data_IF_231560454844
#
_entry.id   IF_231560454844
#
_cell.length_a   1.000
_cell.length_b   1.000
_cell.length_c   1.000
_cell.angle_alpha   90.00
_cell.angle_beta   90.00
_cell.angle_gamma   90.00
#
_symmetry.space_group_name_H-M   'P 1'
#
loop_
_entity.id
_entity.type
_entity.pdbx_description
1 polymer ?
#
# COMPACT_ATOMS: atom_id res chain seq x y z
N UNK A 1 -3.94 -76.65 17.27
CA UNK A 1 -4.44 -77.03 18.80
C UNK A 1 -2.97 -76.82 19.90
N UNK A 2 -3.67 -75.73 21.09
CA UNK A 2 -2.92 -75.52 22.31
C UNK A 2 -1.97 -74.39 22.31
N UNK A 3 -2.96 -73.18 23.00
CA UNK A 3 -2.70 -72.64 24.34
C UNK A 3 -2.01 -73.50 25.63
N UNK A 4 -1.84 -72.69 26.70
CA UNK A 4 -1.98 -71.56 27.30
C UNK A 4 -1.00 -71.51 28.29
N UNK A 5 -0.99 -70.21 28.80
CA UNK A 5 -0.58 -69.75 30.31
C UNK A 5 0.74 -69.86 30.75
N UNK A 6 1.46 -68.92 30.68
CA UNK A 6 2.26 -68.51 31.91
C UNK A 6 2.24 -68.35 33.50
N UNK A 7 1.83 -68.97 34.19
CA UNK A 7 1.43 -68.45 35.77
C UNK A 7 2.69 -68.60 36.32
N UNK A 8 3.04 -67.47 37.49
CA UNK A 8 3.85 -67.68 38.37
C UNK A 8 3.47 -67.17 39.36
N UNK A 9 2.85 -67.28 40.83
CA UNK A 9 1.95 -67.05 41.67
C UNK A 9 2.84 -66.77 43.09
N UNK A 10 3.45 -65.98 43.79
CA UNK A 10 3.40 -65.90 44.93
C UNK A 10 4.50 -65.53 45.72
N UNK A 11 5.89 -64.98 46.71
CA UNK A 11 5.00 -64.65 47.63
C UNK A 11 6.04 -63.63 48.54
N UNK A 12 5.71 -62.90 49.19
CA UNK A 12 6.31 -62.67 50.71
C UNK A 12 6.10 -61.54 51.40
N UNK A 13 4.98 -61.85 52.84
CA UNK A 13 4.32 -60.65 53.27
C UNK A 13 4.95 -59.98 54.46
N UNK A 14 3.67 -58.83 55.29
CA UNK A 14 3.94 -58.38 56.51
C UNK A 14 4.43 -56.80 56.11
N UNK A 15 4.20 -55.71 56.28
CA UNK A 15 3.18 -55.06 56.80
C UNK A 15 3.86 -53.37 57.14
N UNK A 16 3.11 -52.41 57.42
CA UNK A 16 1.47 -51.76 57.51
C UNK A 16 1.58 -50.38 56.60
N UNK A 17 -0.05 -50.12 56.63
CA UNK A 17 -0.79 -49.29 55.69
C UNK A 17 -0.47 -47.87 56.56
N UNK A 18 -0.47 -46.60 55.39
CA UNK A 18 -0.72 -45.19 55.63
C UNK A 18 -1.05 -44.50 54.41
N UNK A 19 -2.66 -43.32 54.46
CA UNK A 19 -2.28 -42.07 54.01
C UNK A 19 -2.72 -41.91 52.36
N UNK A 20 -3.87 -42.31 51.96
CA UNK A 20 -4.34 -41.59 50.74
C UNK A 20 -4.09 -40.36 50.99
N UNK A 21 -4.23 -39.20 50.35
CA UNK A 21 -5.31 -37.60 49.78
C UNK A 21 -4.93 -37.49 48.44
N UNK A 22 -5.85 -37.08 47.49
CA UNK A 22 -5.95 -36.38 46.08
C UNK A 22 -5.73 -35.02 46.07
N UNK A 23 -4.69 -34.68 45.12
CA UNK A 23 -4.45 -33.68 45.12
C UNK A 23 -5.28 -32.38 44.49
N UNK A 24 -5.65 -31.39 45.21
CA UNK A 24 -6.61 -30.32 44.68
C UNK A 24 -7.06 -29.49 43.57
N UNK A 25 -8.02 -29.05 43.02
CA UNK A 25 -8.69 -28.45 41.90
C UNK A 25 -7.70 -27.29 41.34
N UNK A 26 -7.94 -26.77 40.40
CA UNK A 26 -7.39 -25.64 39.42
C UNK A 26 -8.39 -24.42 39.99
N UNK A 27 -7.86 -23.62 40.59
CA UNK A 27 -7.93 -22.05 40.42
C UNK A 27 -9.53 -21.91 39.54
N UNK A 28 -10.86 -21.02 39.87
CA UNK A 28 -11.57 -21.17 38.74
C UNK A 28 -11.44 -19.72 38.69
N UNK A 29 -11.45 -18.92 37.44
CA UNK A 29 -11.02 -17.26 37.04
C UNK A 29 -12.20 -16.81 37.65
N UNK A 30 -11.33 -15.56 38.27
CA UNK A 30 -12.56 -14.59 38.79
C UNK A 30 -12.34 -13.32 38.20
N UNK A 31 -13.49 -13.03 37.29
CA UNK A 31 -13.30 -11.53 37.03
C UNK A 31 -14.80 -11.09 37.78
N UNK A 32 -13.76 -9.65 38.19
CA UNK A 32 -14.38 -8.52 39.22
C UNK A 32 -13.12 -8.17 39.68
N UNK A 33 -13.50 -6.23 39.28
CA UNK A 33 -15.01 -5.69 39.66
C UNK A 33 -13.91 -4.74 40.62
N UNK A 34 -13.86 -3.28 39.78
CA UNK A 34 -13.18 -2.57 40.82
C UNK A 34 -14.40 -1.84 41.58
N UNK A 35 -14.00 -0.98 42.99
CA UNK A 35 -14.40 -0.03 43.82
C UNK A 35 -13.97 -0.03 45.20
N UNK A 36 -13.11 0.73 45.68
CA UNK A 36 -13.55 0.92 46.87
C UNK A 36 -12.67 1.24 48.18
N UNK A 37 -11.70 1.90 48.25
CA UNK A 37 -11.14 3.12 49.29
C UNK A 37 -10.73 2.73 50.89
N UNK A 38 -10.06 3.57 51.28
CA UNK A 38 -9.71 3.43 52.87
C UNK A 38 -8.50 3.97 52.94
N UNK A 39 -7.92 4.82 53.55
CA UNK A 39 -6.63 4.99 53.89
C UNK A 39 -6.66 4.52 55.45
N UNK A 40 -5.14 4.00 55.45
CA UNK A 40 -4.91 3.17 56.79
C UNK A 40 -4.36 4.34 57.87
N UNK A 41 -4.06 3.95 58.85
CA UNK A 41 -3.26 4.98 60.15
C UNK A 41 -3.31 4.31 61.13
N UNK A 42 -2.17 4.31 61.66
CA UNK A 42 -1.51 4.17 62.99
C UNK A 42 -0.60 2.87 63.72
N UNK A 43 0.45 3.21 63.63
CA UNK A 43 1.89 2.92 64.02
C UNK A 43 1.93 1.59 65.47
N UNK A 44 2.70 0.89 65.34
CA UNK A 44 3.21 0.13 66.16
C UNK A 44 5.48 -0.78 65.85
N UNK A 45 6.15 -0.46 66.17
CA UNK A 45 7.38 -0.54 66.70
C UNK A 45 8.00 -2.26 66.88
N UNK A 46 9.21 -2.55 66.38
CA UNK A 46 9.32 -3.90 65.62
C UNK A 46 9.85 -5.24 66.37
N UNK A 47 10.38 -6.12 65.76
CA UNK A 47 11.68 -6.84 65.12
C UNK A 47 11.71 -7.67 64.32
N UNK A 48 13.08 -7.32 63.39
CA UNK A 48 14.15 -8.77 62.95
C UNK A 48 13.63 -9.43 62.10
N UNK A 49 13.97 -9.27 60.52
CA UNK A 49 13.66 -10.16 59.56
C UNK A 49 13.89 -9.82 58.61
N UNK A 50 15.20 -10.30 57.41
CA UNK A 50 15.78 -10.37 56.10
C UNK A 50 14.76 -9.67 54.88
N UNK A 51 15.72 -8.75 54.44
CA UNK A 51 15.68 -8.05 52.91
C UNK A 51 14.87 -8.58 52.00
N UNK A 52 13.79 -8.87 52.47
CA UNK A 52 12.25 -10.01 51.29
C UNK A 52 12.01 -9.24 50.11
N UNK A 53 12.34 -9.49 49.07
CA UNK A 53 11.98 -9.32 47.65
C UNK A 53 10.74 -7.81 47.42
N UNK A 54 11.19 -6.64 47.00
CA UNK A 54 9.91 -5.92 46.19
C UNK A 54 9.82 -6.65 44.86
N UNK A 55 8.36 -6.91 45.35
CA UNK A 55 7.46 -7.22 44.01
C UNK A 55 7.89 -6.10 43.06
N UNK A 56 8.86 -6.55 42.14
CA UNK A 56 9.14 -5.75 41.32
C UNK A 56 7.79 -6.24 39.88
N UNK A 57 7.09 -5.57 39.92
CA UNK A 57 5.88 -5.58 39.09
C UNK A 57 6.61 -5.96 37.29
N UNK A 58 6.17 -7.05 36.82
CA UNK A 58 6.71 -7.39 35.75
C UNK A 58 6.62 -6.43 34.61
N UNK A 59 7.27 -5.87 33.75
CA UNK A 59 7.40 -4.55 32.71
C UNK A 59 6.60 -4.78 31.71
N UNK A 60 5.46 -3.84 31.69
CA UNK A 60 4.47 -4.29 31.02
C UNK A 60 4.72 -3.78 29.85
N UNK A 61 4.29 -4.32 28.51
CA UNK A 61 4.56 -4.53 27.42
C UNK A 61 4.02 -2.65 27.05
N UNK A 62 4.36 -1.84 26.24
CA UNK A 62 3.80 -0.35 25.73
C UNK A 62 2.82 -0.91 24.70
N UNK A 63 1.67 -0.35 25.02
CA UNK A 63 0.91 -0.97 23.90
C UNK A 63 1.04 0.38 22.65
N UNK A 64 1.62 1.27 22.92
CA UNK A 64 1.97 2.51 22.19
C UNK A 64 3.03 1.41 21.36
N UNK A 65 3.94 0.67 21.47
CA UNK A 65 5.29 0.22 20.39
C UNK A 65 4.22 -0.76 19.59
N UNK A 66 3.36 -0.97 19.62
CA UNK A 66 2.30 -2.43 19.79
C UNK A 66 1.42 -1.55 18.38
N UNK A 67 0.73 0.40 18.43
CA UNK A 67 0.19 0.40 18.15
C UNK A 67 1.03 1.34 16.89
N UNK A 68 2.41 2.01 17.17
CA UNK A 68 3.27 2.31 16.38
C UNK A 68 3.45 1.09 15.23
N UNK A 69 3.55 0.00 15.57
CA UNK A 69 4.13 -1.03 15.03
C UNK A 69 2.41 -1.24 13.78
N UNK A 70 1.76 -1.26 14.14
CA UNK A 70 0.40 -1.59 13.20
C UNK A 70 0.09 -0.24 12.65
N UNK A 71 0.58 0.98 12.74
CA UNK A 71 0.14 2.29 12.18
C UNK A 71 1.35 2.52 11.38
N UNK A 72 2.57 1.79 11.89
CA UNK A 72 3.69 1.81 10.26
C UNK A 72 3.23 0.94 9.43
N UNK A 73 1.94 0.27 9.52
CA UNK A 73 1.87 -0.69 8.53
C UNK A 73 0.50 0.03 7.67
N UNK A 74 0.38 0.66 8.24
CA UNK A 74 -0.83 1.87 7.25
C UNK A 74 -0.15 3.08 6.90
N UNK A 75 0.02 2.49 5.56
CA UNK A 75 0.86 3.36 4.41
C UNK A 75 0.67 5.11 4.80
N UNK A 76 -0.48 5.61 4.97
CA UNK A 76 -1.06 7.27 5.31
C UNK A 76 -0.70 7.59 6.41
N UNK A 77 0.19 7.39 6.85
CA UNK A 77 0.69 7.98 8.51
C UNK A 77 2.10 7.43 8.42
N UNK A 78 2.72 8.08 7.56
CA UNK A 78 4.21 7.73 7.97
C UNK A 78 5.01 8.87 8.82
N UNK A 79 4.41 10.18 9.12
CA UNK A 79 5.15 11.14 9.16
C UNK A 79 4.79 11.04 10.88
N UNK A 80 3.49 10.68 11.18
CA UNK A 80 2.82 10.29 12.68
C UNK A 80 3.32 8.96 13.14
N UNK A 81 3.98 8.10 12.22
CA UNK A 81 4.90 6.62 13.00
C UNK A 81 5.98 7.24 13.02
N UNK A 82 6.83 7.84 12.21
CA UNK A 82 8.12 8.56 12.83
C UNK A 82 8.17 9.62 14.29
N UNK A 83 7.17 10.03 14.65
CA UNK A 83 6.35 11.21 15.61
C UNK A 83 6.50 10.35 16.79
N UNK A 84 5.43 9.42 16.48
CA UNK A 84 5.52 8.00 17.68
C UNK A 84 6.22 7.50 17.98
N UNK A 85 7.59 6.81 16.83
CA UNK A 85 8.19 6.51 17.20
C UNK A 85 9.43 6.73 18.15
N UNK A 86 9.54 8.21 17.86
CA UNK A 86 10.42 8.92 18.42
C UNK A 86 10.05 9.54 19.99
N UNK A 87 8.68 9.16 20.25
CA UNK A 87 7.90 9.04 21.86
C UNK A 87 8.20 8.22 22.30
N UNK A 88 8.23 6.99 21.81
CA UNK A 88 7.59 5.18 22.41
C UNK A 88 9.73 5.02 22.14
N UNK A 89 10.41 6.23 21.79
CA UNK A 89 11.90 5.85 22.63
C UNK A 89 12.00 6.20 23.91
N UNK A 90 11.63 7.72 23.82
CA UNK A 90 11.53 8.58 25.16
C UNK A 90 11.03 7.89 26.37
N UNK A 91 9.93 7.05 25.94
CA UNK A 91 9.06 5.82 27.45
C UNK A 91 10.14 4.92 27.38
N UNK A 92 11.00 4.68 26.38
CA UNK A 92 11.68 2.95 26.97
C UNK A 92 13.35 3.54 27.73
N UNK A 93 13.28 4.59 27.63
CA UNK A 93 15.04 4.99 28.10
C UNK A 93 14.79 4.88 29.77
N UNK A 94 15.96 4.35 29.63
CA UNK A 94 17.00 4.06 31.31
C UNK A 94 15.76 2.70 32.39
N UNK A 95 15.59 1.37 31.06
CA UNK A 95 15.09 0.38 31.48
C UNK A 95 14.18 -0.68 32.13
N UNK A 96 13.52 0.82 32.11
CA UNK A 96 11.79 0.82 33.00
C UNK A 96 10.41 0.18 32.26
N UNK A 97 10.97 -0.15 30.61
CA UNK A 97 9.76 -1.02 30.32
C UNK A 97 11.16 -2.27 28.88
N UNK A 98 10.74 -3.37 28.90
CA UNK A 98 11.16 -4.16 27.78
C UNK A 98 10.65 -4.07 26.49
N UNK A 99 11.51 -3.99 25.49
CA UNK A 99 10.88 -3.57 24.17
C UNK A 99 11.93 -2.37 23.13
N UNK A 100 13.03 -2.36 23.75
CA UNK A 100 13.74 -1.13 23.30
C UNK A 100 14.56 -1.82 21.35
N UNK A 101 14.45 -2.94 20.96
CA UNK A 101 15.06 -3.84 19.91
C UNK A 101 13.62 -3.75 19.22
N UNK A 102 12.74 -3.92 19.40
CA UNK A 102 11.40 -3.59 18.80
C UNK A 102 11.18 -2.65 18.26
N UNK A 103 11.56 -1.55 18.99
CA UNK A 103 11.27 0.65 18.79
C UNK A 103 11.68 0.22 17.68
N UNK A 104 13.28 -0.15 17.99
CA UNK A 104 14.59 0.05 16.76
C UNK A 104 14.30 -0.20 15.94
N UNK A 105 13.95 -1.95 14.98
CA UNK A 105 12.79 -2.57 14.65
C UNK A 105 11.71 -1.96 13.91
N UNK A 106 11.20 -1.05 14.71
CA UNK A 106 10.15 -0.60 14.12
C UNK A 106 10.60 1.34 13.13
N UNK A 107 11.30 1.31 14.08
CA UNK A 107 12.04 2.68 13.05
C UNK A 107 12.72 2.17 12.13
N UNK A 108 13.53 1.31 11.76
CA UNK A 108 14.45 1.05 10.39
C UNK A 108 13.27 0.27 9.58
N UNK A 109 12.39 -0.63 9.53
CA UNK A 109 10.90 -0.61 9.00
C UNK A 109 10.26 0.80 8.31
N UNK A 110 10.05 1.66 9.42
CA UNK A 110 9.15 2.38 8.96
C UNK A 110 9.92 3.58 7.84
N UNK A 111 11.33 3.59 8.72
CA UNK A 111 12.43 4.58 7.53
C UNK A 111 11.95 3.96 5.89
N UNK A 112 12.61 2.78 6.22
CA UNK A 112 13.05 1.37 5.09
C UNK A 112 11.26 1.70 3.93
N UNK A 113 10.35 1.37 4.31
CA UNK A 113 8.82 1.68 4.13
C UNK A 113 8.29 3.25 3.47
N UNK A 114 9.17 3.94 4.11
CA UNK A 114 8.90 5.35 4.10
C UNK A 114 9.61 5.71 2.74
N UNK A 115 10.69 5.66 2.31
CA UNK A 115 11.67 5.58 1.06
C UNK A 115 11.31 5.14 0.13
N UNK A 116 10.85 3.88 0.64
CA UNK A 116 9.91 2.84 -0.42
C UNK A 116 8.81 3.41 -1.00
N UNK A 117 7.73 4.25 -0.55
CA UNK A 117 6.62 5.02 -0.69
C UNK A 117 7.07 5.77 -1.32
N UNK A 118 7.70 6.51 -0.93
CA UNK A 118 8.49 7.96 -1.45
C UNK A 118 9.09 8.06 -3.14
N UNK A 119 9.23 6.65 -3.30
CA UNK A 119 10.21 6.42 -4.20
C UNK A 119 9.43 6.13 -5.61
N UNK A 120 8.69 5.24 -5.31
CA UNK A 120 7.44 4.72 -6.08
C UNK A 120 6.37 6.04 -6.23
N UNK A 121 5.89 6.38 -5.18
CA UNK A 121 5.57 7.67 -5.46
C UNK A 121 5.99 8.44 -6.66
N UNK A 122 7.86 9.34 -6.65
CA UNK A 122 8.10 9.83 -7.18
C UNK A 122 8.23 9.19 -8.76
N UNK A 123 8.64 7.61 -8.65
CA UNK A 123 8.26 6.96 -10.00
C UNK A 123 6.78 7.29 -10.92
N UNK A 124 6.11 7.07 -10.19
CA UNK A 124 4.49 6.94 -10.29
C UNK A 124 4.06 8.54 -11.24
N UNK A 125 4.72 9.41 -10.32
CA UNK A 125 4.83 10.83 -10.93
C UNK A 125 5.33 10.99 -12.32
N UNK A 126 6.64 10.23 -11.99
CA UNK A 126 7.65 10.62 -13.74
C UNK A 126 7.14 9.72 -14.48
N UNK A 127 6.23 9.10 -14.62
CA UNK A 127 5.79 8.28 -15.60
C UNK A 127 4.29 9.31 -16.09
N UNK A 128 4.08 9.70 -15.21
CA UNK A 128 1.99 10.15 -15.36
C UNK A 128 2.46 11.38 -16.06
N UNK A 129 3.85 12.30 -15.54
CA UNK A 129 4.15 13.48 -16.30
C UNK A 129 4.13 13.30 -18.12
N UNK A 130 4.55 11.97 -18.45
CA UNK A 130 4.76 11.53 -20.01
C UNK A 130 3.72 10.89 -20.19
N UNK A 131 2.60 10.59 -19.69
CA UNK A 131 1.41 10.11 -20.08
C UNK A 131 0.92 11.40 -21.05
N UNK A 132 0.27 10.76 -22.49
CA UNK A 132 -0.57 12.04 -23.24
C UNK A 132 -2.31 11.21 -23.10
N UNK A 133 -3.00 11.52 -22.42
CA UNK A 133 -4.26 11.71 -22.48
C UNK A 133 -5.10 12.79 -23.27
N UNK A 134 -6.09 11.97 -23.99
CA UNK A 134 -7.16 12.65 -24.48
C UNK A 134 -7.47 14.00 -23.77
N UNK A 135 -7.55 13.69 -22.46
CA UNK A 135 -7.77 15.71 -22.09
C UNK A 135 -6.98 16.00 -21.59
N UNK A 136 -5.49 16.10 -21.84
CA UNK A 136 -4.31 16.91 -21.86
C UNK A 136 -3.23 17.12 -22.85
N UNK A 137 -3.71 16.33 -23.85
CA UNK A 137 -3.21 16.53 -25.95
C UNK A 137 -3.44 17.65 -25.70
N UNK A 138 -2.13 18.03 -26.69
CA UNK A 138 -1.89 19.59 -27.34
C UNK A 138 -1.92 18.94 -28.63
N UNK A 139 -2.04 20.06 -29.59
CA UNK A 139 -1.89 19.99 -31.34
C UNK A 139 -0.53 20.10 -31.39
N UNK A 140 0.59 19.91 -32.18
CA UNK A 140 1.69 19.58 -32.11
C UNK A 140 2.32 19.08 -31.06
N UNK A 141 1.97 18.22 -29.82
CA UNK A 141 2.53 17.09 -29.54
C UNK A 141 3.00 15.91 -30.01
N UNK A 142 4.74 15.60 -29.81
CA UNK A 142 5.23 14.32 -30.57
C UNK A 142 5.20 13.19 -29.35
N UNK A 143 4.61 12.37 -29.80
CA UNK A 143 4.45 11.04 -28.57
C UNK A 143 5.01 9.92 -29.55
N UNK A 144 5.13 8.84 -28.27
CA UNK A 144 5.73 7.07 -28.94
C UNK A 144 4.07 6.77 -29.04
N UNK A 145 3.97 5.64 -29.71
CA UNK A 145 2.72 5.14 -28.96
C UNK A 145 2.63 3.40 -29.09
N UNK A 146 2.38 3.52 -27.89
CA UNK A 146 2.23 1.59 -27.33
C UNK A 146 0.73 1.75 -28.11
N UNK A 147 0.37 0.41 -28.62
CA UNK A 147 -0.65 -0.29 -29.00
C UNK A 147 -0.59 -1.48 -28.16
N UNK A 148 -1.72 -2.05 -27.09
CA UNK A 148 -2.08 -3.00 -25.72
C UNK A 148 -3.21 -3.11 -26.08
N UNK A 149 -3.48 -4.59 -26.76
CA UNK A 149 -4.83 -5.07 -27.21
C UNK A 149 -5.98 -4.02 -27.38
N UNK A 150 -7.07 -3.38 -27.04
CA UNK A 150 -7.82 -2.41 -27.05
C UNK A 150 -7.38 -0.73 -26.49
N UNK A 151 -6.69 -1.06 -26.27
CA UNK A 151 -5.82 0.29 -25.21
C UNK A 151 -4.70 1.13 -26.45
N UNK A 152 -4.50 2.48 -26.35
CA UNK A 152 -3.41 3.09 -27.09
C UNK A 152 -3.09 4.06 -26.06
N UNK A 153 -1.69 3.89 -25.75
CA UNK A 153 -1.13 4.40 -24.53
C UNK A 153 0.02 5.60 -25.29
N UNK A 154 -0.23 6.76 -25.17
CA UNK A 154 0.49 8.08 -25.83
C UNK A 154 1.71 8.29 -25.30
N UNK A 155 2.56 8.77 -25.11
CA UNK A 155 4.08 8.89 -24.78
C UNK A 155 4.73 10.24 -25.22
N UNK A 156 4.60 11.29 -23.60
CA UNK A 156 5.71 12.55 -24.83
C UNK A 156 6.83 12.34 -24.67
N UNK A 157 6.88 12.98 -25.88
CA UNK A 157 8.21 12.93 -26.28
C UNK A 157 9.02 14.46 -27.20
N UNK A 158 10.25 14.59 -27.32
CA UNK A 158 10.44 15.47 -27.74
C UNK A 158 10.73 15.32 -29.22
N UNK A 159 10.07 16.43 -30.00
CA UNK A 159 10.01 16.59 -31.49
C UNK A 159 11.20 16.54 -32.29
N UNK A 160 12.33 16.63 -31.56
CA UNK A 160 13.94 16.62 -32.12
C UNK A 160 14.31 15.24 -32.16
N UNK A 161 13.79 14.17 -31.07
CA UNK A 161 14.12 12.68 -31.15
C UNK A 161 13.22 11.71 -31.95
N UNK A 162 13.58 10.59 -32.28
CA UNK A 162 12.69 9.61 -32.83
C UNK A 162 11.53 9.43 -31.99
N UNK A 163 9.98 9.66 -33.09
CA UNK A 163 8.89 9.32 -32.33
C UNK A 163 7.91 8.90 -33.59
N UNK A 164 6.73 8.40 -32.85
CA UNK A 164 5.97 7.17 -33.84
C UNK A 164 4.74 8.44 -34.61
N UNK A 165 4.52 9.48 -33.22
CA UNK A 165 3.67 10.69 -34.29
C UNK A 165 3.39 11.40 -33.57
N UNK A 166 2.68 12.57 -34.10
CA UNK A 166 2.42 13.64 -33.94
C UNK A 166 0.92 14.25 -34.07
N UNK A 167 0.51 14.87 -32.37
CA UNK A 167 -1.27 15.06 -32.19
C UNK A 167 -1.28 16.17 -33.41
N UNK A 168 -2.38 16.33 -34.35
CA UNK A 168 -1.79 17.47 -35.65
C UNK A 168 -3.69 17.58 -35.06
N UNK A 169 -4.69 17.58 -34.37
CA UNK A 169 -5.82 17.76 -34.63
C UNK A 169 -6.57 17.38 -33.09
N UNK A 170 -7.29 18.27 -32.52
CA UNK A 170 -7.95 18.28 -31.65
C UNK A 170 -9.51 18.91 -31.08
N UNK A 171 -10.47 18.07 -30.87
CA UNK A 171 -12.08 18.04 -30.72
C UNK A 171 -12.20 18.03 -29.35
N UNK A 172 -12.99 18.73 -28.96
CA UNK A 172 -14.30 18.02 -27.81
C UNK A 172 -15.61 18.24 -28.13
N UNK A 173 -15.63 16.48 -27.75
CA UNK A 173 -17.09 15.64 -28.03
C UNK A 173 -18.25 16.86 -27.42
N UNK A 174 -19.69 17.29 -28.21
CA UNK A 174 -20.52 18.00 -27.99
C UNK A 174 -21.61 17.56 -28.80
N UNK A 175 -22.69 18.37 -28.41
CA UNK A 175 -24.32 17.42 -29.07
C UNK A 175 -24.04 18.12 -30.65
N UNK A 176 -23.26 18.32 -31.28
CA UNK A 176 -23.14 18.94 -32.88
C UNK A 176 -22.56 17.68 -33.28
N UNK A 177 -21.27 17.75 -32.60
CA UNK A 177 -20.50 16.24 -33.74
C UNK A 177 -20.20 14.95 -33.12
N UNK A 178 -20.99 14.88 -32.07
CA UNK A 178 -21.11 13.38 -31.21
C UNK A 178 -21.83 12.08 -32.25
N UNK A 179 -22.76 12.74 -32.83
CA UNK A 179 -22.85 11.25 -33.57
C UNK A 179 -22.00 11.08 -34.88
N UNK A 180 -21.16 12.31 -35.45
CA UNK A 180 -20.16 11.80 -36.22
C UNK A 180 -18.59 11.31 -36.34
N UNK A 181 -18.48 11.38 -34.85
CA UNK A 181 -17.59 10.81 -33.70
C UNK A 181 -17.47 9.39 -33.91
N UNK A 182 -18.90 9.25 -33.23
CA UNK A 182 -19.18 7.58 -33.01
C UNK A 182 -19.42 7.23 -34.28
N UNK A 183 -19.77 7.59 -35.67
CA UNK A 183 -19.66 6.56 -36.30
C UNK A 183 -18.29 7.03 -37.53
N UNK A 184 -17.30 7.65 -37.29
CA UNK A 184 -15.76 7.71 -37.74
C UNK A 184 -15.29 8.65 -36.69
N UNK A 185 -14.46 8.05 -35.98
CA UNK A 185 -13.28 9.07 -35.63
C UNK A 185 -12.20 9.40 -36.12
N UNK A 186 -11.70 8.76 -36.82
CA UNK A 186 -10.75 9.04 -37.25
C UNK A 186 -11.04 9.95 -39.10
N UNK A 187 -12.30 9.73 -39.28
CA UNK A 187 -13.40 10.49 -40.98
C UNK A 187 -13.37 12.07 -40.09
N UNK A 188 -13.52 11.81 -38.77
CA UNK A 188 -13.76 13.72 -38.05
C UNK A 188 -12.53 14.23 -37.66
N UNK A 189 -11.37 13.67 -37.94
CA UNK A 189 -10.13 14.26 -37.70
C UNK A 189 -9.93 15.58 -38.52
N UNK A 190 -10.37 14.93 -39.93
CA UNK A 190 -10.57 15.93 -41.36
C UNK A 190 -10.94 17.20 -41.42
N UNK A 191 -11.72 17.52 -40.13
CA UNK A 191 -12.67 18.74 -39.72
C UNK A 191 -11.96 19.28 -38.54
N UNK A 192 -11.34 18.35 -37.59
CA UNK A 192 -10.63 18.45 -36.33
C UNK A 192 -9.16 19.39 -36.11
N UNK A 193 -8.23 19.04 -37.91
CA UNK A 193 -7.41 19.42 -38.42
C UNK A 193 -7.48 20.70 -38.64
N UNK A 194 -6.74 22.18 -38.33
CA UNK A 194 -6.54 23.37 -38.81
C UNK A 194 -6.09 23.34 -40.00
N UNK A 195 -6.85 24.35 -40.73
CA UNK A 195 -6.74 24.87 -42.32
C UNK A 195 -5.42 24.77 -42.96
N UNK A 196 -4.80 25.29 -41.86
CA UNK A 196 -3.35 25.59 -42.10
C UNK A 196 -2.22 24.35 -42.24
N UNK A 197 -2.93 23.52 -41.36
CA UNK A 197 -1.66 22.44 -41.15
C UNK A 197 -1.99 21.50 -41.78
N UNK A 198 -3.01 20.99 -42.59
CA UNK A 198 -3.70 20.27 -43.50
C UNK A 198 -2.61 20.72 -44.78
N UNK A 199 -1.95 21.56 -45.00
CA UNK A 199 -1.05 21.37 -46.15
C UNK A 199 0.06 20.83 -46.17
N UNK A 200 0.79 21.09 -44.72
CA UNK A 200 1.99 20.45 -43.84
C UNK A 200 1.55 18.67 -44.30
N UNK A 201 0.52 18.33 -43.80
CA UNK A 201 0.31 16.64 -43.46
C UNK A 201 -0.08 15.87 -44.90
N UNK A 202 -0.37 17.22 -46.27
CA UNK A 202 -0.95 16.34 -46.88
C UNK A 202 -0.22 14.80 -47.63
N UNK A 203 1.02 14.87 -47.18
CA UNK A 203 1.92 13.41 -47.22
C UNK A 203 1.13 12.52 -46.53
N UNK A 204 0.98 12.53 -45.52
CA UNK A 204 0.71 11.78 -44.23
C UNK A 204 -0.80 11.48 -44.11
N UNK A 205 -1.93 12.25 -44.48
CA UNK A 205 -3.76 12.40 -44.23
C UNK A 205 -3.69 10.92 -44.65
N UNK A 206 -3.26 9.64 -45.09
CA UNK A 206 -3.72 8.74 -45.19
C UNK A 206 -3.35 7.81 -43.74
N UNK A 207 -2.29 8.15 -42.88
CA UNK A 207 -1.71 7.69 -41.31
C UNK A 207 -2.60 7.95 -40.35
N UNK A 208 -3.51 9.61 -40.58
CA UNK A 208 -4.38 10.06 -39.50
C UNK A 208 -4.97 8.89 -38.71
N UNK A 209 -4.63 8.75 -37.45
CA UNK A 209 -5.35 7.66 -36.69
C UNK A 209 -6.14 8.68 -35.32
N UNK A 210 -7.26 8.12 -34.59
CA UNK A 210 -7.97 8.72 -33.56
C UNK A 210 -8.30 8.09 -32.53
N UNK A 211 -7.93 8.56 -31.30
CA UNK A 211 -8.19 7.97 -30.11
C UNK A 211 -8.97 8.77 -29.17
N UNK A 212 -9.78 8.69 -28.29
CA UNK A 212 -10.60 9.22 -27.23
C UNK A 212 -10.79 8.23 -26.02
N UNK A 213 -11.13 8.91 -25.29
CA UNK A 213 -10.92 8.34 -23.58
C UNK A 213 -11.51 7.33 -23.45
N UNK A 214 -12.94 6.91 -23.87
CA UNK A 214 -13.70 5.52 -23.65
C UNK A 214 -14.01 5.37 -25.65
N UNK A 215 -13.01 4.71 -26.33
CA UNK A 215 -13.64 4.59 -27.87
C UNK A 215 -15.17 3.61 -27.70
N UNK A 216 -15.33 2.77 -26.61
CA UNK A 216 -16.33 2.00 -26.59
C UNK A 216 -17.60 2.46 -26.46
N UNK A 217 -17.73 4.12 -25.83
CA UNK A 217 -18.84 4.88 -24.82
C UNK A 217 -18.11 6.40 -25.41
N UNK A 218 -18.89 6.33 -26.08
CA UNK A 218 -18.13 8.23 -26.86
C UNK A 218 -19.51 9.33 -26.05
N UNK A 219 -18.90 10.22 -25.07
CA UNK A 219 -19.75 10.92 -24.39
C UNK A 219 -19.64 12.62 -24.92
N UNK A 220 -20.83 13.42 -24.33
CA UNK A 220 -20.00 14.71 -24.21
C UNK A 220 -19.33 15.07 -23.21
N UNK A 221 -18.12 15.90 -23.61
CA UNK A 221 -17.58 16.41 -22.76
C UNK A 221 -15.88 15.75 -23.08
N UNK A 222 -16.08 14.71 -23.55
CA UNK A 222 -14.84 13.93 -24.00
C UNK A 222 -14.27 14.58 -25.35
N UNK A 223 -12.56 14.10 -25.28
CA UNK A 223 -11.45 15.15 -26.08
C UNK A 223 -11.18 13.72 -27.37
N UNK A 224 -11.70 13.67 -28.50
CA UNK A 224 -10.99 13.57 -29.37
C UNK A 224 -9.29 13.90 -29.78
N UNK A 225 -9.25 12.96 -30.20
CA UNK A 225 -7.50 13.26 -30.42
C UNK A 225 -7.04 12.57 -31.87
N UNK A 226 -6.49 13.47 -32.80
CA UNK A 226 -6.17 13.39 -33.95
C UNK A 226 -4.72 13.42 -34.23
N UNK A 227 -4.13 12.12 -34.10
CA UNK A 227 -2.60 12.22 -34.55
C UNK A 227 -2.30 11.13 -35.97
N UNK A 228 -1.19 11.69 -36.78
CA UNK A 228 -0.49 11.10 -37.63
C UNK A 228 0.26 10.32 -37.49
N UNK A 229 0.42 9.24 -37.62
CA UNK A 229 1.80 7.78 -37.02
C UNK A 229 2.03 7.15 -38.19
N UNK A 230 3.20 7.71 -39.34
CA UNK A 230 3.39 6.93 -40.24
C UNK A 230 3.77 5.64 -39.94
N UNK A 231 4.07 4.36 -41.10
CA UNK A 231 5.19 3.49 -41.01
C UNK A 231 6.38 3.78 -40.40
N UNK A 232 7.36 4.61 -40.57
CA UNK A 232 8.49 4.96 -40.40
C UNK A 232 8.00 6.35 -38.90
N UNK A 233 9.35 5.80 -38.33
CA UNK A 233 9.77 6.80 -37.16
C UNK A 233 9.93 8.31 -37.13
N UNK A 234 9.08 9.47 -37.01
CA UNK A 234 9.24 10.98 -37.47
C UNK A 234 10.60 11.04 -36.66
N UNK A 235 11.50 12.35 -37.18
CA UNK A 235 12.84 12.52 -36.65
C UNK A 235 12.47 14.04 -36.48
N UNK A 236 11.28 14.32 -36.97
CA UNK A 236 10.74 16.40 -36.58
C UNK A 236 9.46 16.36 -36.71
N UNK A 237 9.46 17.07 -36.35
CA UNK A 237 7.89 17.79 -35.99
C UNK A 237 7.01 17.57 -37.24
N UNK A 238 5.67 16.91 -38.14
CA UNK A 238 5.02 17.65 -39.12
C UNK A 238 4.32 19.06 -38.95
N UNK A 239 4.29 19.93 -38.04
CA UNK A 239 3.55 20.65 -37.62
C UNK A 239 4.48 22.10 -37.41
#
# INVERSE_FOLDING_TARGET
>A
MSDPYGSNSGSNPYGPPSGQTPPPPPPAGGYGGGAGGGYGGGFGPPPGGFPGGGDSMPPKTDGLSIAALVLSFLCCLAPIGVILGIVGIRRTKGGQRKGRGLAIAAIIIGVIMSIATASLIAVGVFFADKVVTPGNAEVGQCVDVDENDDTIFLYKKECTEKHDAEIVGIAKVDSSNIEEIKSSMAGYCATAIAAEDLAKLSAHLQDVKAVIEDPKKVEKGDHLVCYVEPSDQLTEPLL
#
